data_IF_818371373991
#
_entry.id   IF_818371373991
#
_cell.length_a   1.000
_cell.length_b   1.000
_cell.length_c   1.000
_cell.angle_alpha   90.00
_cell.angle_beta   90.00
_cell.angle_gamma   90.00
#
_symmetry.space_group_name_H-M   'P 1'
#
loop_
_entity.id
_entity.type
_entity.pdbx_description
1 polymer ?
#
# COMPACT_ATOMS: atom_id res chain seq x y z
N UNK A 1 22.40 10.63 -10.35
CA UNK A 1 21.38 10.34 -9.30
C UNK A 1 19.72 10.44 -9.92
N UNK A 2 19.25 10.07 -9.40
CA UNK A 2 17.91 9.93 -9.91
C UNK A 2 16.90 10.60 -9.45
N UNK A 3 16.48 11.35 -10.15
CA UNK A 3 14.75 12.31 -9.81
C UNK A 3 13.98 11.24 -10.16
N UNK A 4 13.46 10.34 -10.40
CA UNK A 4 12.46 9.79 -11.07
C UNK A 4 11.68 9.22 -10.11
N UNK A 5 10.26 9.74 -10.25
CA UNK A 5 9.53 9.76 -9.13
C UNK A 5 8.20 9.11 -9.92
N UNK A 6 7.75 8.44 -8.54
CA UNK A 6 6.24 7.45 -9.06
C UNK A 6 4.85 8.26 -8.70
N UNK A 7 3.99 7.43 -9.36
CA UNK A 7 2.50 7.63 -9.02
C UNK A 7 2.53 6.69 -8.13
N UNK A 8 1.44 6.92 -7.02
CA UNK A 8 0.67 6.06 -6.01
C UNK A 8 -0.37 5.73 -6.48
N UNK A 9 -0.78 4.50 -6.55
CA UNK A 9 -2.25 4.14 -6.72
C UNK A 9 -2.88 3.64 -5.57
N UNK A 10 -3.55 4.15 -4.64
CA UNK A 10 -4.18 3.30 -3.46
C UNK A 10 -5.79 3.53 -3.77
N UNK A 11 -6.54 3.36 -2.46
CA UNK A 11 -7.58 3.21 -1.89
C UNK A 11 -7.92 4.73 -1.23
N UNK A 12 -9.23 4.96 -1.59
CA UNK A 12 -9.35 6.47 -0.67
C UNK A 12 -9.85 6.09 1.05
N UNK A 13 -9.29 5.70 1.03
CA UNK A 13 -9.41 5.78 2.94
C UNK A 13 -8.38 5.75 3.64
N UNK A 14 -8.22 6.12 4.99
CA UNK A 14 -7.02 6.23 5.56
C UNK A 14 -5.96 5.70 5.74
N UNK A 15 -5.95 4.33 5.68
CA UNK A 15 -4.76 3.32 5.09
C UNK A 15 -3.95 4.16 3.87
N UNK A 16 -5.07 4.22 2.78
CA UNK A 16 -4.47 4.67 1.73
C UNK A 16 -3.65 6.45 2.06
N UNK A 17 -4.64 7.00 2.70
CA UNK A 17 -4.16 8.74 2.94
C UNK A 17 -2.12 8.15 3.34
N UNK A 18 -2.54 7.71 4.37
CA UNK A 18 -1.04 7.17 5.34
C UNK A 18 0.04 6.82 4.74
N UNK A 19 -0.75 5.29 3.48
CA UNK A 19 0.50 5.05 2.37
C UNK A 19 0.92 6.60 1.80
N UNK A 20 0.27 7.50 1.46
CA UNK A 20 0.55 8.68 0.88
C UNK A 20 1.77 9.49 1.34
N UNK A 21 1.35 9.29 2.32
CA UNK A 21 2.26 10.29 3.18
C UNK A 21 3.52 9.68 3.72
N UNK A 22 3.75 8.01 3.48
CA UNK A 22 4.98 7.74 3.70
C UNK A 22 5.47 7.89 2.88
N UNK A 23 5.13 7.76 1.33
CA UNK A 23 6.10 7.50 0.07
C UNK A 23 6.23 9.30 -0.47
N UNK A 24 5.63 9.89 0.10
CA UNK A 24 6.12 11.18 0.20
C UNK A 24 7.11 11.63 0.67
N UNK A 25 6.83 11.42 2.27
CA UNK A 25 8.12 11.95 2.79
C UNK A 25 9.53 11.10 2.61
N UNK A 26 9.57 10.25 1.73
CA UNK A 26 10.36 9.27 1.31
C UNK A 26 10.83 10.14 -0.04
N UNK A 27 10.38 10.79 -0.91
CA UNK A 27 10.15 11.36 -1.79
C UNK A 27 9.95 10.42 -3.24
N UNK A 28 9.63 9.52 -3.22
CA UNK A 28 9.23 8.73 -4.06
C UNK A 28 8.47 8.88 -5.13
N UNK A 29 7.38 9.72 -4.63
CA UNK A 29 6.14 9.62 -5.31
C UNK A 29 5.95 11.43 -5.76
N UNK A 30 5.34 11.95 -6.80
CA UNK A 30 5.14 13.18 -7.05
C UNK A 30 3.57 13.28 -7.46
N UNK A 31 2.86 12.18 -7.83
CA UNK A 31 2.00 11.58 -7.88
C UNK A 31 0.79 10.88 -7.10
N UNK A 32 -0.24 11.60 -6.93
CA UNK A 32 -1.15 10.21 -6.28
C UNK A 32 -2.57 10.08 -7.01
N UNK A 33 -3.15 8.71 -7.22
CA UNK A 33 -4.62 8.58 -7.53
C UNK A 33 -5.20 7.76 -6.50
N UNK A 34 -6.44 7.59 -6.54
CA UNK A 34 -7.45 7.20 -5.81
C UNK A 34 -7.90 6.39 -6.62
N UNK A 35 -8.25 4.49 -6.27
CA UNK A 35 -8.72 3.46 -6.94
C UNK A 35 -10.24 2.76 -5.99
N UNK A 36 -10.82 2.08 -6.74
CA UNK A 36 -11.40 0.98 -6.14
C UNK A 36 -11.31 -0.05 -6.32
N UNK A 37 -10.69 -0.96 -5.25
CA UNK A 37 -9.92 -2.13 -5.33
C UNK A 37 -10.87 -3.02 -6.69
N UNK A 38 -12.21 -2.94 -7.03
CA UNK A 38 -12.95 -3.38 -8.06
C UNK A 38 -12.38 -2.98 -9.22
N UNK A 39 -12.31 -1.72 -9.31
CA UNK A 39 -12.02 -1.12 -10.67
C UNK A 39 -10.29 -1.85 -11.27
N UNK A 40 -9.73 -1.82 -9.98
CA UNK A 40 -8.55 -2.56 -10.37
C UNK A 40 -8.27 -4.04 -10.75
N UNK A 41 -9.44 -4.48 -9.83
CA UNK A 41 -9.80 -6.11 -10.85
C UNK A 41 -10.20 -6.11 -11.87
N UNK A 42 -10.96 -5.44 -12.30
CA UNK A 42 -11.62 -5.27 -13.78
C UNK A 42 -11.04 -4.50 -14.49
N UNK A 43 -9.80 -4.26 -14.69
CA UNK A 43 -8.75 -3.63 -15.56
C UNK A 43 -8.83 -2.23 -16.13
N UNK A 44 -10.10 -1.33 -14.91
CA UNK A 44 -10.32 -0.30 -15.57
C UNK A 44 -9.20 0.43 -15.10
N UNK A 45 -8.16 0.91 -14.70
CA UNK A 45 -7.26 1.70 -14.38
C UNK A 45 -6.00 1.19 -14.45
N UNK A 46 -5.04 1.67 -15.92
CA UNK A 46 -4.12 1.74 -16.20
C UNK A 46 -2.94 1.83 -15.18
N UNK A 47 -2.52 0.58 -15.38
CA UNK A 47 -1.28 0.32 -14.30
C UNK A 47 0.17 0.37 -15.13
N UNK A 48 0.93 1.13 -14.83
CA UNK A 48 2.45 0.73 -15.47
C UNK A 48 3.68 1.05 -14.51
N UNK A 49 4.61 1.09 -15.47
CA UNK A 49 6.18 0.67 -14.62
C UNK A 49 6.31 1.86 -13.73
N UNK A 50 5.59 3.11 -14.00
CA UNK A 50 5.72 4.37 -12.64
C UNK A 50 4.53 4.18 -12.23
N UNK A 51 3.88 3.64 -11.85
CA UNK A 51 3.17 3.38 -11.18
C UNK A 51 3.23 2.16 -9.70
N UNK A 52 3.28 2.85 -8.50
CA UNK A 52 3.45 2.27 -7.36
C UNK A 52 1.89 1.86 -6.45
N UNK A 53 1.76 0.85 -6.23
CA UNK A 53 0.40 0.38 -5.90
C UNK A 53 0.40 -0.32 -4.09
N UNK A 54 -0.69 0.75 -3.18
CA UNK A 54 -0.72 0.15 -2.17
C UNK A 54 -2.36 0.03 -1.90
N UNK A 55 -2.46 -1.12 -0.59
CA UNK A 55 -3.70 -1.72 0.13
C UNK A 55 -4.66 -1.60 -1.32
N UNK A 56 -4.70 -1.89 -2.15
CA UNK A 56 -5.04 -2.73 -3.52
C UNK A 56 -4.81 -4.16 -4.26
N UNK A 57 -5.64 -4.77 -4.93
CA UNK A 57 -5.26 -5.76 -5.21
C UNK A 57 -3.99 -6.17 -6.18
N UNK A 58 -3.15 -7.01 -6.30
CA UNK A 58 -2.16 -6.88 -7.03
C UNK A 58 -2.33 -6.91 -8.35
N UNK A 59 -2.08 -6.01 -9.15
CA UNK A 59 -1.92 -5.85 -10.71
C UNK A 59 -0.76 -5.74 -11.53
N UNK A 60 0.04 -6.68 -12.33
CA UNK A 60 0.94 -7.21 -12.53
C UNK A 60 1.19 -5.44 -13.74
N UNK A 61 2.39 -5.37 -13.60
CA UNK A 61 3.14 -4.24 -14.60
C UNK A 61 3.50 -3.13 -13.82
N UNK A 62 3.54 -2.90 -12.06
CA UNK A 62 3.39 -1.84 -11.44
C UNK A 62 4.70 -1.82 -10.90
N UNK A 63 5.70 -0.96 -10.65
CA UNK A 63 6.49 -1.01 -10.00
C UNK A 63 6.50 -1.56 -8.86
N UNK A 64 5.84 -1.26 -8.03
CA UNK A 64 5.66 -1.69 -6.96
C UNK A 64 4.70 -2.27 -6.21
N UNK A 65 4.39 -3.07 -5.59
CA UNK A 65 2.32 -3.58 -5.03
C UNK A 65 2.98 -3.76 -3.57
N UNK A 66 2.46 -3.15 -2.64
CA UNK A 66 2.09 -3.16 -0.92
C UNK A 66 0.98 -3.65 -0.66
N UNK A 67 1.04 -5.06 -0.25
CA UNK A 67 0.01 -5.21 0.64
C UNK A 67 0.19 -5.97 2.14
N UNK A 68 -1.17 -6.45 2.29
CA UNK A 68 -1.09 -6.72 3.75
C UNK A 68 -2.10 -8.20 3.93
N UNK A 69 -3.31 -8.28 2.79
CA UNK A 69 -4.16 -9.10 2.65
C UNK A 69 -3.51 -10.68 2.21
N UNK A 70 -4.14 -11.82 3.38
CA UNK A 70 -3.90 -12.80 2.92
C UNK A 70 -4.47 -13.53 1.82
N UNK A 71 -5.13 -13.22 1.75
CA UNK A 71 -6.18 -13.59 0.47
C UNK A 71 -5.51 -13.37 -1.06
N UNK A 72 -4.45 -12.40 -0.98
CA UNK A 72 -3.74 -11.84 -1.84
C UNK A 72 -2.19 -13.14 -1.93
N UNK A 73 -2.01 -13.26 -0.51
CA UNK A 73 -0.70 -13.57 -0.60
C UNK A 73 -1.10 -15.00 -1.18
N UNK A 74 -2.20 -15.97 -1.11
CA UNK A 74 -2.72 -17.15 -1.16
C UNK A 74 -3.07 -17.26 -2.96
N UNK A 75 -3.57 -16.68 -3.06
CA UNK A 75 -3.52 -16.58 -4.73
C UNK A 75 -2.79 -15.99 -5.77
N UNK A 76 -1.37 -15.29 -4.80
CA UNK A 76 -0.14 -15.10 -5.92
C UNK A 76 0.69 -16.01 -5.52
N UNK A 77 0.33 -17.32 -4.63
CA UNK A 77 1.89 -17.91 -4.12
C UNK A 77 2.59 -18.86 -4.96
N UNK A 78 1.98 -18.87 -6.22
CA UNK A 78 2.96 -19.23 -7.31
C UNK A 78 3.69 -18.26 -8.20
N UNK A 79 3.75 -16.95 -7.82
CA UNK A 79 3.88 -15.50 -8.57
C UNK A 79 4.55 -14.94 -7.91
N UNK A 80 5.19 -15.17 -7.29
CA UNK A 80 6.41 -14.15 -6.55
C UNK A 80 7.30 -13.12 -7.20
N UNK A 81 6.39 -12.59 -7.67
CA UNK A 81 7.40 -10.78 -8.18
C UNK A 81 8.08 -10.34 -7.18
N UNK A 82 9.45 -9.96 -7.19
CA UNK A 82 10.25 -9.23 -6.56
C UNK A 82 10.07 -7.65 -5.71
N UNK A 83 9.04 -7.35 -7.15
CA UNK A 83 8.57 -6.02 -6.75
C UNK A 83 7.07 -6.71 -5.68
N UNK A 84 6.75 -7.46 -5.45
CA UNK A 84 5.48 -7.59 -4.84
C UNK A 84 5.37 -7.86 -3.30
N UNK A 85 5.69 -6.66 -2.80
CA UNK A 85 5.87 -7.08 -0.67
C UNK A 85 4.52 -6.97 -0.18
N UNK A 86 4.56 -8.24 0.14
CA UNK A 86 3.28 -8.72 0.86
C UNK A 86 3.75 -8.62 2.46
N UNK A 87 2.77 -8.63 3.27
CA UNK A 87 3.20 -8.72 4.84
C UNK A 87 1.87 -9.28 5.86
N UNK A 88 1.34 -9.97 5.76
CA UNK A 88 -0.14 -10.70 5.98
C UNK A 88 -0.28 -10.42 7.78
N UNK A 89 0.88 -10.04 8.40
CA UNK A 89 0.93 -10.08 9.86
C UNK A 89 0.73 -8.57 9.82
N UNK A 90 1.00 -7.49 9.11
CA UNK A 90 1.22 -6.39 9.37
C UNK A 90 -0.58 -5.66 9.48
N UNK A 91 -0.67 -4.93 10.06
CA UNK A 91 -2.07 -4.54 10.31
C UNK A 91 -2.57 -3.63 9.25
N UNK A 92 -1.72 -2.67 8.19
CA UNK A 92 -2.07 -2.11 7.19
C UNK A 92 -1.20 -1.73 6.37
N UNK A 93 -2.09 -1.57 5.49
CA UNK A 93 -0.57 -1.29 3.94
C UNK A 93 0.07 -0.38 4.61
N UNK A 94 -0.01 0.42 4.87
CA UNK A 94 0.73 1.82 5.74
C UNK A 94 2.10 0.92 6.61
N UNK A 95 1.18 -0.02 7.19
CA UNK A 95 2.26 -0.57 8.17
C UNK A 95 3.59 -1.42 7.47
N UNK A 96 3.02 -1.99 6.20
CA UNK A 96 3.77 -2.73 5.29
C UNK A 96 4.71 -1.60 4.96
N UNK A 97 4.30 -0.56 3.97
CA UNK A 97 5.49 0.21 3.87
C UNK A 97 6.66 0.69 5.08
N UNK A 98 6.24 1.29 5.88
CA UNK A 98 7.00 1.68 7.42
C UNK A 98 8.00 0.98 7.73
N UNK A 99 7.55 -0.29 7.71
CA UNK A 99 8.43 -1.84 7.85
C UNK A 99 9.47 -2.06 6.93
N UNK A 100 8.92 -1.85 5.86
CA UNK A 100 9.88 -2.46 4.27
C UNK A 100 11.19 -1.48 4.74
N UNK A 101 10.64 -0.28 4.54
CA UNK A 101 11.97 1.43 4.22
C UNK A 101 12.55 1.40 5.35
N UNK A 102 12.40 0.36 6.69
CA UNK A 102 13.19 0.83 7.92
C UNK A 102 12.78 1.14 9.38
N UNK A 103 11.58 1.05 8.88
CA UNK A 103 10.52 1.91 10.38
C UNK A 103 10.82 3.36 10.71
N UNK A 104 10.85 3.63 12.60
CA UNK A 104 11.05 4.92 12.54
C UNK A 104 12.40 5.71 12.20
N UNK A 105 12.95 4.60 11.61
CA UNK A 105 14.76 5.59 11.46
C UNK A 105 14.50 5.94 9.85
N UNK A 106 13.61 5.65 9.06
CA UNK A 106 13.14 5.73 7.57
C UNK A 106 12.00 7.16 7.86
N UNK A 107 11.48 7.16 8.48
CA UNK A 107 10.67 8.28 8.95
C UNK A 107 10.14 9.00 10.22
N UNK A 108 11.47 9.67 10.73
CA UNK A 108 11.44 10.71 11.75
C UNK A 108 10.32 11.53 12.26
N UNK A 109 9.48 12.04 10.73
CA UNK A 109 8.79 13.35 11.18
C UNK A 109 7.04 12.26 11.11
N UNK A 110 7.06 10.99 10.76
CA UNK A 110 6.18 10.41 11.32
C UNK A 110 5.56 10.32 12.46
N UNK A 111 4.31 10.37 13.03
CA UNK A 111 4.18 10.13 14.70
C UNK A 111 4.06 8.97 14.65
N UNK A 112 4.30 8.06 15.53
CA UNK A 112 3.50 7.17 16.09
C UNK A 112 2.46 6.91 16.44
N UNK A 113 1.68 8.05 17.03
CA UNK A 113 0.21 8.04 17.12
C UNK A 113 -0.62 7.77 15.41
N UNK A 114 0.15 8.38 14.79
CA UNK A 114 -0.11 8.37 13.63
C UNK A 114 -0.50 6.68 12.82
N UNK A 115 0.67 5.72 13.15
CA UNK A 115 0.44 4.69 12.53
C UNK A 115 -0.01 4.00 13.38
N UNK A 116 0.09 3.83 14.48
CA UNK A 116 -1.52 3.12 15.94
C UNK A 116 -2.34 3.63 15.14
N UNK A 117 -2.79 4.63 14.92
CA UNK A 117 -4.32 5.12 14.64
C UNK A 117 -4.60 4.88 13.49
N UNK A 118 -3.93 4.33 12.41
CA UNK A 118 -3.58 3.69 10.92
C UNK A 118 -3.80 2.17 11.06
N UNK A 119 -3.31 1.72 12.01
CA UNK A 119 -3.27 0.34 11.74
C UNK A 119 -4.54 -0.47 12.74
N UNK A 120 -5.07 0.62 13.88
CA UNK A 120 -6.67 0.19 14.50
C UNK A 120 -7.44 0.88 13.53
N UNK A 121 -7.81 1.63 12.80
CA UNK A 121 -8.51 1.58 12.01
C UNK A 121 -9.28 0.94 10.96
N UNK A 122 -8.01 0.48 10.43
CA UNK A 122 -8.01 -0.48 9.30
C UNK A 122 -8.04 -1.88 9.84
N UNK A 123 -7.90 -2.18 11.33
CA UNK A 123 -8.11 -3.92 11.73
C UNK A 123 -9.90 -3.57 11.93
N UNK A 124 -10.20 -2.25 12.61
CA UNK A 124 -11.59 -2.31 13.45
C UNK A 124 -13.03 -2.35 11.70
N UNK A 125 -12.66 -1.82 10.68
CA UNK A 125 -13.17 -1.65 9.75
C UNK A 125 -12.84 -3.35 8.91
N UNK A 126 -11.94 -3.94 8.97
CA UNK A 126 -11.96 -5.54 8.52
C UNK A 126 -12.77 -6.10 9.82
N UNK A 127 -12.74 -5.82 10.99
CA UNK A 127 -13.53 -6.57 12.08
C UNK A 127 -15.21 -6.46 11.38
N UNK A 128 -14.90 -5.05 11.63
CA UNK A 128 -16.87 -4.76 10.89
C UNK A 128 -17.53 -5.57 9.81
N UNK A 129 -16.43 -5.39 8.82
CA UNK A 129 -16.58 -6.41 7.89
C UNK A 129 -16.91 -7.55 8.04
N UNK A 130 -16.47 -8.34 8.55
CA UNK A 130 -16.30 -9.94 9.52
C UNK A 130 -17.48 -10.15 9.95
N UNK A 131 -18.50 -8.89 10.63
CA UNK A 131 -19.28 -9.24 11.72
C UNK A 131 -20.57 -9.02 10.07
N UNK A 132 -20.84 -8.84 9.18
CA UNK A 132 -21.75 -8.37 8.44
C UNK A 132 -21.91 -9.39 7.42
#
# INVERSE_FOLDING_TARGET
MSDVKYRLVTRSDFDGLVCAVLLHELQLIDEIAFAHPKDMQDGKVAITARDITANLPFVPGAHLVFDHHESETVSNAGRRDINHIIDASAPSAARVIFNHYGGKAAFPRVSDDMMAAVDQADSAQYTREDIL
#
